data_IF_060260986866
#
_entry.id   IF_060260986866
#
_cell.length_a   1.000
_cell.length_b   1.000
_cell.length_c   1.000
_cell.angle_alpha   90.00
_cell.angle_beta   90.00
_cell.angle_gamma   90.00
#
_symmetry.space_group_name_H-M   'P 1'
#
loop_
_entity.id
_entity.type
_entity.pdbx_description
1 polymer ?
#
# COMPACT_ATOMS: atom_id res chain seq x y z
N UNK A 1 41.99 -17.09 10.38
CA UNK A 1 41.03 -16.91 11.10
C UNK A 1 40.25 -15.62 11.16
N UNK A 2 41.66 -14.47 10.42
CA UNK A 2 40.74 -12.81 10.38
C UNK A 2 40.29 -12.98 9.52
N UNK A 3 40.04 -13.79 7.99
CA UNK A 3 39.19 -13.54 6.70
C UNK A 3 37.74 -14.16 7.57
N UNK A 4 37.91 -14.84 8.39
CA UNK A 4 36.46 -15.43 8.59
C UNK A 4 35.97 -14.17 9.67
N UNK A 5 36.31 -14.05 10.46
CA UNK A 5 36.10 -12.75 11.18
C UNK A 5 35.71 -11.65 10.44
N UNK A 6 36.29 -11.04 9.48
CA UNK A 6 35.98 -9.96 8.50
C UNK A 6 34.84 -10.06 7.64
N UNK A 7 34.88 -11.63 7.64
CA UNK A 7 32.98 -11.99 6.06
C UNK A 7 31.81 -11.87 7.19
N UNK A 8 32.23 -12.19 8.42
CA UNK A 8 30.86 -12.68 9.72
C UNK A 8 31.02 -10.61 9.73
N UNK A 9 31.66 -9.88 10.08
CA UNK A 9 31.37 -8.52 10.52
C UNK A 9 31.04 -7.83 8.98
N UNK A 10 31.53 -7.87 8.05
CA UNK A 10 31.02 -7.67 6.30
C UNK A 10 29.76 -7.85 6.17
N UNK A 11 29.04 -9.05 6.57
CA UNK A 11 27.89 -9.69 6.55
C UNK A 11 26.55 -8.98 7.65
N UNK A 12 26.99 -8.93 8.76
CA UNK A 12 26.57 -8.65 9.63
C UNK A 12 26.63 -7.00 9.72
N UNK A 13 27.10 -5.99 9.23
CA UNK A 13 27.53 -4.85 8.59
C UNK A 13 25.75 -4.64 7.51
N UNK A 14 26.06 -6.00 6.69
CA UNK A 14 25.41 -5.86 5.32
C UNK A 14 23.83 -5.52 5.70
N UNK A 15 23.49 -6.66 6.68
CA UNK A 15 22.43 -6.84 7.19
C UNK A 15 21.77 -5.90 7.98
N UNK A 16 22.36 -5.13 8.99
CA UNK A 16 22.26 -3.88 9.35
C UNK A 16 21.77 -2.93 8.67
N UNK A 17 22.52 -2.35 7.15
CA UNK A 17 22.66 -1.00 6.69
C UNK A 17 21.53 -1.49 5.22
N UNK A 18 21.29 -2.98 5.00
CA UNK A 18 20.69 -3.48 4.02
C UNK A 18 19.46 -4.37 4.57
N UNK A 19 18.61 -3.76 5.71
CA UNK A 19 17.85 -4.65 6.10
C UNK A 19 16.65 -4.70 5.30
N UNK A 20 15.98 -6.13 4.80
CA UNK A 20 14.91 -6.24 3.73
C UNK A 20 13.59 -5.33 4.31
N UNK A 21 13.03 -3.99 3.99
CA UNK A 21 12.26 -3.63 4.64
C UNK A 21 12.10 -1.94 4.55
N UNK A 22 13.81 -1.43 4.66
CA UNK A 22 14.21 0.01 4.26
C UNK A 22 14.02 0.12 2.55
N UNK A 23 12.94 0.27 1.40
CA UNK A 23 13.17 0.99 0.25
C UNK A 23 13.54 2.93 1.08
N UNK A 24 14.10 3.20 0.44
CA UNK A 24 14.28 4.87 0.68
C UNK A 24 12.94 5.39 -0.06
N UNK A 25 12.27 6.36 1.05
CA UNK A 25 10.32 7.15 1.12
C UNK A 25 10.98 7.65 0.29
N UNK A 26 10.47 7.81 -0.56
CA UNK A 26 10.39 8.64 -2.47
C UNK A 26 10.21 10.07 -1.81
N UNK A 27 11.22 11.06 -2.11
CA UNK A 27 10.78 12.37 -2.26
C UNK A 27 9.60 13.08 -2.92
N UNK A 28 9.69 12.37 -4.08
CA UNK A 28 8.68 13.09 -5.49
C UNK A 28 7.47 12.17 -5.17
N UNK A 29 6.55 12.73 -5.41
CA UNK A 29 5.19 12.16 -6.04
C UNK A 29 5.46 11.20 -6.66
N UNK A 30 4.97 9.72 -6.25
CA UNK A 30 4.93 8.36 -7.02
C UNK A 30 3.56 8.62 -7.97
N UNK A 31 3.46 8.64 -9.66
CA UNK A 31 2.41 8.03 -10.19
C UNK A 31 2.78 7.48 -10.54
N UNK A 32 1.38 6.26 -10.57
CA UNK A 32 1.97 4.55 -11.23
C UNK A 32 0.19 4.81 -12.20
N UNK A 33 0.57 4.66 -13.41
CA UNK A 33 -0.23 4.21 -14.54
C UNK A 33 -0.04 2.48 -14.67
N UNK A 34 -1.18 2.28 -14.48
CA UNK A 34 -1.10 0.59 -15.05
C UNK A 34 -2.70 0.98 -16.05
N UNK A 35 -1.93 1.39 -17.79
CA UNK A 35 -3.16 1.29 -18.72
C UNK A 35 -4.50 -0.02 -18.49
N UNK A 36 -5.62 0.24 -18.66
CA UNK A 36 -6.78 -1.04 -18.34
C UNK A 36 -6.80 -1.28 -17.14
N UNK A 37 -6.01 -0.97 -16.12
CA UNK A 37 -5.66 -1.98 -14.71
C UNK A 37 -6.15 -0.52 -13.89
N UNK A 38 -5.36 -0.07 -13.13
CA UNK A 38 -5.54 1.18 -12.27
C UNK A 38 -4.60 2.32 -12.30
N UNK A 39 -5.04 3.52 -11.61
CA UNK A 39 -3.98 4.99 -11.83
C UNK A 39 -4.13 5.19 -10.15
N UNK A 40 -2.73 5.52 -10.04
CA UNK A 40 -2.37 5.43 -8.42
C UNK A 40 -1.47 7.00 -8.53
N UNK A 41 -2.08 7.57 -7.39
CA UNK A 41 -1.03 8.69 -7.23
C UNK A 41 -0.77 8.46 -5.72
N UNK A 42 0.38 8.65 -5.39
CA UNK A 42 0.93 8.26 -3.76
C UNK A 42 1.77 9.91 -3.09
N UNK A 43 0.97 10.55 -2.57
CA UNK A 43 1.89 11.67 -2.09
C UNK A 43 3.48 11.25 -1.45
N UNK A 44 4.51 12.14 -2.00
CA UNK A 44 6.05 12.21 -0.99
C UNK A 44 6.27 10.88 -0.04
N UNK A 45 7.11 10.00 0.20
CA UNK A 45 6.84 9.26 0.81
C UNK A 45 5.86 7.77 1.73
N UNK A 46 5.01 8.15 0.43
CA UNK A 46 4.08 6.82 0.50
C UNK A 46 4.24 5.83 -0.60
N UNK A 47 5.44 6.07 -1.44
CA UNK A 47 6.08 4.60 -1.86
C UNK A 47 5.98 3.65 -1.18
N UNK A 48 6.47 3.28 0.01
CA UNK A 48 6.31 2.34 1.30
C UNK A 48 4.69 1.56 0.95
N UNK A 49 3.65 2.70 0.60
CA UNK A 49 2.38 2.06 0.54
C UNK A 49 1.77 1.16 -0.70
N UNK A 50 2.77 1.36 -2.11
CA UNK A 50 2.72 0.55 -2.60
C UNK A 50 2.71 -1.30 -2.69
N UNK A 51 3.10 -1.47 -2.08
CA UNK A 51 3.05 -3.29 -1.68
C UNK A 51 2.03 -3.12 -1.37
N UNK A 52 1.20 -2.65 -0.34
CA UNK A 52 -0.50 -2.58 -0.04
C UNK A 52 -1.28 -2.57 -0.69
N UNK A 53 -1.17 -1.35 -1.77
CA UNK A 53 -2.24 -1.19 -2.64
C UNK A 53 -2.23 -2.13 -3.95
N UNK A 54 -1.30 -2.81 -4.45
CA UNK A 54 -1.03 -4.20 -5.02
C UNK A 54 -1.54 -5.43 -4.75
N UNK A 55 -1.64 -5.33 -3.34
CA UNK A 55 -2.00 -6.68 -2.45
C UNK A 55 -3.59 -6.55 -2.72
N UNK A 56 -4.39 -5.48 -2.35
CA UNK A 56 -5.28 -5.18 -2.62
C UNK A 56 -6.21 -5.55 -4.13
N UNK A 57 -5.67 -4.72 -5.03
CA UNK A 57 -5.69 -4.81 -6.31
C UNK A 57 -5.60 -6.09 -6.77
N UNK A 58 -4.83 -6.89 -6.51
CA UNK A 58 -4.23 -8.29 -6.61
C UNK A 58 -5.61 -9.50 -6.28
N UNK A 59 -6.67 -8.82 -5.70
CA UNK A 59 -7.95 -9.53 -4.79
C UNK A 59 -9.59 -8.47 -5.57
N UNK A 60 -9.22 -8.22 -6.53
CA UNK A 60 -9.81 -7.00 -7.10
C UNK A 60 -10.20 -7.77 -8.69
N UNK A 61 -9.02 -7.86 -9.07
CA UNK A 61 -8.92 -7.97 -10.76
C UNK A 61 -9.38 -6.77 -11.34
N UNK A 62 -8.96 -6.78 -12.39
CA UNK A 62 -9.23 -5.47 -13.69
C UNK A 62 -10.25 -5.03 -13.48
N UNK A 63 -11.00 -3.53 -13.32
CA UNK A 63 -11.71 -3.28 -13.45
C UNK A 63 -12.79 -2.61 -14.45
N UNK A 64 -14.26 -3.91 -14.53
CA UNK A 64 -14.45 -3.36 -15.94
C UNK A 64 -15.10 -1.67 -16.31
N UNK A 65 -14.66 -1.25 -17.46
CA UNK A 65 -14.82 0.00 -18.10
C UNK A 65 -16.15 0.19 -18.07
N UNK A 66 -16.62 0.79 -17.21
CA UNK A 66 -18.12 0.98 -16.94
C UNK A 66 -18.81 2.28 -16.03
N UNK A 67 -18.60 3.71 -16.51
CA UNK A 67 -19.67 4.56 -15.89
C UNK A 67 -19.25 5.03 -14.64
N UNK A 68 -19.61 6.24 -14.01
CA UNK A 68 -19.21 7.65 -13.55
C UNK A 68 -19.24 8.32 -12.60
N UNK A 69 -20.48 7.15 -11.51
CA UNK A 69 -21.73 8.32 -10.44
C UNK A 69 -21.55 7.58 -9.28
N UNK A 70 -19.97 7.21 -8.35
CA UNK A 70 -20.30 6.98 -6.98
C UNK A 70 -19.16 7.61 -6.43
N UNK A 71 -19.66 7.47 -4.97
CA UNK A 71 -18.98 8.79 -3.88
C UNK A 71 -17.88 7.94 -3.18
N UNK A 72 -16.94 8.71 -3.18
CA UNK A 72 -15.21 8.22 -2.83
C UNK A 72 -15.46 7.87 -1.53
N UNK A 73 -14.85 6.62 -1.26
CA UNK A 73 -14.87 5.72 -0.34
C UNK A 73 -13.20 6.32 0.72
N UNK A 74 -13.03 6.94 1.93
CA UNK A 74 -12.05 7.20 2.60
C UNK A 74 -11.64 5.49 3.75
N UNK A 75 -10.22 6.01 3.62
CA UNK A 75 -9.67 4.87 4.65
C UNK A 75 -8.48 5.11 5.45
N UNK A 76 -8.34 5.61 6.65
CA UNK A 76 -7.51 5.83 7.76
C UNK A 76 -6.45 3.93 7.75
N UNK A 77 -4.94 4.44 6.98
CA UNK A 77 -4.53 3.49 6.89
C UNK A 77 -3.09 3.96 8.03
N UNK A 78 -2.98 2.60 8.82
CA UNK A 78 -1.73 2.88 9.69
C UNK A 78 -0.54 1.80 9.27
N UNK A 79 0.43 2.22 8.70
CA UNK A 79 1.75 1.53 8.29
C UNK A 79 2.64 1.11 8.92
N UNK A 80 3.33 0.00 9.45
CA UNK A 80 4.46 -0.60 10.16
C UNK A 80 5.61 0.35 9.65
N UNK A 81 5.76 0.38 8.06
CA UNK A 81 7.01 0.70 7.31
C UNK A 81 6.89 2.15 7.14
N UNK A 82 5.74 3.26 6.56
CA UNK A 82 5.14 4.47 6.70
C UNK A 82 5.63 5.09 8.39
N UNK A 83 5.31 4.25 9.58
CA UNK A 83 5.79 4.35 10.51
C UNK A 83 7.21 4.59 11.15
N UNK A 84 8.16 3.95 10.58
CA UNK A 84 9.26 3.73 10.66
C UNK A 84 9.74 4.64 9.79
N UNK A 85 8.97 5.62 8.60
CA UNK A 85 9.56 7.13 8.30
C UNK A 85 9.30 8.09 8.48
N UNK A 86 8.67 8.34 10.06
CA UNK A 86 8.29 9.07 10.65
C UNK A 86 6.84 9.72 10.54
N UNK A 87 5.65 9.09 9.51
CA UNK A 87 4.40 9.19 9.34
C UNK A 87 3.77 7.95 10.04
N UNK A 88 2.90 8.57 10.65
CA UNK A 88 1.75 8.00 11.98
C UNK A 88 0.81 6.65 10.97
N UNK A 89 0.28 7.40 10.43
CA UNK A 89 -0.95 7.14 9.30
C UNK A 89 -1.02 7.67 7.79
N UNK A 90 -1.45 7.14 7.09
CA UNK A 90 -2.07 8.56 5.81
C UNK A 90 -3.47 7.89 5.04
N UNK A 91 -3.95 8.61 4.71
CA UNK A 91 -5.45 8.08 3.70
C UNK A 91 -5.48 7.78 2.50
N UNK A 92 -5.90 7.05 2.40
CA UNK A 92 -6.11 5.94 1.15
C UNK A 92 -7.40 6.45 0.48
N UNK A 93 -7.81 7.17 -0.38
CA UNK A 93 -8.73 7.41 -1.02
C UNK A 93 -9.36 6.72 -2.32
N UNK A 94 -10.44 5.88 -2.34
CA UNK A 94 -11.34 5.47 -3.40
C UNK A 94 -12.01 6.09 -4.13
N UNK A 95 -11.68 6.13 -5.62
CA UNK A 95 -12.43 6.71 -6.34
C UNK A 95 -13.41 5.35 -7.33
N UNK A 96 -14.45 5.20 -6.86
CA UNK A 96 -15.13 4.11 -7.23
C UNK A 96 -15.55 4.87 -9.12
N UNK A 97 -15.28 3.42 -9.73
CA UNK A 97 -15.98 3.84 -11.42
C UNK A 97 -17.23 2.79 -11.03
N UNK A 98 -18.08 3.80 -11.01
CA UNK A 98 -19.93 2.70 -11.40
C UNK A 98 -20.53 1.85 -10.41
N UNK A 99 -21.83 2.41 -10.27
CA UNK A 99 -22.58 1.92 -9.41
C UNK A 99 -23.93 0.50 -9.62
N UNK A 100 -24.52 0.24 -8.50
CA UNK A 100 -25.62 -0.56 -7.94
C UNK A 100 -25.33 -1.92 -7.19
N UNK A 101 -23.79 -2.33 -7.35
CA UNK A 101 -24.03 -3.00 -6.62
C UNK A 101 -22.87 -2.30 -4.90
N UNK A 102 -23.06 -1.27 -4.58
CA UNK A 102 -22.28 -0.34 -3.95
C UNK A 102 -21.99 -0.96 -2.64
N UNK A 103 -23.23 -1.97 -1.78
CA UNK A 103 -22.71 -2.71 -0.71
C UNK A 103 -22.05 -3.93 -0.95
N UNK A 104 -22.16 -4.81 -1.71
CA UNK A 104 -20.95 -5.95 -2.44
C UNK A 104 -19.85 -5.73 -2.84
N UNK A 105 -20.07 -4.65 -3.64
CA UNK A 105 -18.84 -3.94 -3.64
C UNK A 105 -17.49 -3.81 -2.58
N UNK A 106 -18.60 -2.57 -2.03
CA UNK A 106 -18.08 -2.02 -0.67
C UNK A 106 -17.17 -3.56 0.38
N UNK A 107 -18.39 -4.60 0.30
CA UNK A 107 -18.14 -5.64 1.44
C UNK A 107 -17.12 -6.60 0.81
N UNK A 108 -16.80 -6.16 -0.50
CA UNK A 108 -15.70 -7.07 -0.97
C UNK A 108 -14.40 -5.74 -0.85
N UNK A 109 -14.52 -5.26 -0.74
CA UNK A 109 -13.43 -4.35 -1.09
C UNK A 109 -13.18 -4.29 1.09
N UNK A 110 -13.51 -3.96 2.04
CA UNK A 110 -13.32 -4.10 3.08
C UNK A 110 -12.74 -5.62 3.22
N UNK A 111 -13.26 -6.65 2.75
CA UNK A 111 -12.92 -8.31 2.85
C UNK A 111 -11.28 -8.16 2.38
N UNK A 112 -11.25 -7.33 0.95
CA UNK A 112 -10.06 -7.25 0.54
C UNK A 112 -8.39 -6.84 1.07
N UNK A 113 -9.21 -5.11 1.70
CA UNK A 113 -8.63 -4.82 2.50
C UNK A 113 -8.12 -4.97 3.63
N UNK A 114 -9.22 -5.90 4.09
CA UNK A 114 -9.18 -6.59 5.62
C UNK A 114 -7.48 -7.47 5.63
N UNK A 115 -8.10 -8.12 4.01
CA UNK A 115 -7.26 -9.24 3.97
C UNK A 115 -5.58 -9.03 3.49
N UNK A 116 -5.64 -7.38 2.74
CA UNK A 116 -4.55 -7.14 2.15
C UNK A 116 -3.56 -6.66 3.86
N UNK A 117 -4.36 -5.81 4.88
CA UNK A 117 -4.15 -5.73 6.27
C UNK A 117 -3.69 -6.66 6.90
N UNK A 118 -4.06 -7.72 7.01
CA UNK A 118 -3.45 -8.68 7.54
C UNK A 118 -1.94 -9.53 7.24
N UNK A 119 -2.33 -9.23 5.92
CA UNK A 119 -0.98 -10.24 4.94
C UNK A 119 0.32 -8.74 5.03
N UNK A 120 0.02 -7.68 5.27
CA UNK A 120 0.72 -6.84 5.56
C UNK A 120 1.27 -6.49 6.86
N UNK A 121 0.38 -6.53 7.48
CA UNK A 121 0.31 -6.28 8.81
C UNK A 121 0.15 -4.86 9.53
N UNK A 122 -0.94 -4.16 8.79
CA UNK A 122 -1.14 -3.09 8.43
C UNK A 122 -2.58 -2.58 9.40
N UNK A 123 -2.96 -1.67 9.71
CA UNK A 123 -4.54 -1.47 10.13
C UNK A 123 -4.94 -0.51 9.07
N UNK A 124 -6.57 -0.93 8.81
CA UNK A 124 -7.05 -0.26 8.20
C UNK A 124 -8.12 0.52 8.96
N UNK A 125 -9.18 1.87 8.57
CA UNK A 125 -9.83 1.80 9.31
C UNK A 125 -10.93 2.66 8.50
N UNK A 126 -11.97 2.59 7.86
CA UNK A 126 -12.74 3.49 7.39
C UNK A 126 -12.98 4.72 8.07
N UNK A 127 -13.07 5.92 7.14
CA UNK A 127 -12.83 7.17 7.80
C UNK A 127 -15.26 7.36 7.25
N UNK A 128 -15.99 6.92 7.69
CA UNK A 128 -17.43 6.86 7.97
C UNK A 128 -17.04 9.02 7.96
N UNK A 129 -18.12 9.30 6.86
CA UNK A 129 -18.40 10.69 7.48
C UNK A 129 -19.17 11.34 8.34
#
# INVERSE_FOLDING_TARGET
>A
MIETATLITLCLLFLIFFRPGKMPPLEKVLVIDRPGHYHLTLAPQLNLAQPFIEAVIAQFGTPNEGERDSAPGYFEVRDPQVKAHGRDRYLLARFPIGDEQSLAADEKLRGALCQAAKKCGIQVRPLDK
#
